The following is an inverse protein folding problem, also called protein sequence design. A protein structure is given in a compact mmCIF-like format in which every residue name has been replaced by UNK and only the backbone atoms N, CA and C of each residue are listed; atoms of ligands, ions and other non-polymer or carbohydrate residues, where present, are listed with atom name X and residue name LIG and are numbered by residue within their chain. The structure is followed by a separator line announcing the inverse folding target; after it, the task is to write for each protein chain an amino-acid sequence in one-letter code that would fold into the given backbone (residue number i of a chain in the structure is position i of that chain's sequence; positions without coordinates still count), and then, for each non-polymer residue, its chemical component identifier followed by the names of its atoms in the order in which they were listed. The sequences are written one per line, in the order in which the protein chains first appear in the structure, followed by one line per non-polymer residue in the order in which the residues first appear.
data_IF_822117693880
#
_entry.id   IF_822117693880
#
_cell.length_a   1.000
_cell.length_b   1.000
_cell.length_c   1.000
_cell.angle_alpha   90.00
_cell.angle_beta   90.00
_cell.angle_gamma   90.00
#
_symmetry.space_group_name_H-M   'P 1'
#
loop_
_entity.id
_entity.type
_entity.pdbx_description
1 polymer ?
#
# COMPACT_ATOMS: atom_id res chain seq x y z
N UNK A 1 24.43 31.72 27.46
CA UNK A 1 24.17 30.52 26.44
C UNK A 1 23.33 31.57 24.75
N UNK A 2 23.81 31.84 23.89
CA UNK A 2 23.37 32.34 23.04
C UNK A 2 24.43 32.71 21.83
N UNK A 3 25.64 31.79 21.72
CA UNK A 3 26.40 32.63 20.77
C UNK A 3 26.26 31.52 19.60
N UNK A 4 25.80 30.81 18.94
CA UNK A 4 25.95 29.72 17.58
C UNK A 4 24.99 29.77 16.82
N UNK A 5 24.13 31.37 16.83
CA UNK A 5 23.17 31.16 15.50
C UNK A 5 23.68 32.36 14.65
N UNK A 6 24.94 32.70 14.79
CA UNK A 6 25.22 33.52 13.42
C UNK A 6 26.30 33.65 12.77
N UNK A 7 26.96 32.32 12.74
CA UNK A 7 27.78 31.88 11.41
C UNK A 7 26.75 31.24 10.58
N UNK A 8 26.05 30.51 10.35
CA UNK A 8 24.98 29.99 9.29
C UNK A 8 24.98 30.93 7.74
N UNK A 9 24.75 32.14 8.24
CA UNK A 9 24.09 33.20 7.37
C UNK A 9 24.84 33.61 6.76
N UNK A 10 26.25 33.68 7.00
CA UNK A 10 27.84 34.18 6.06
C UNK A 10 28.17 33.44 5.25
N UNK A 11 27.94 31.90 5.79
CA UNK A 11 28.10 30.77 4.32
C UNK A 11 27.66 30.70 3.20
N UNK A 12 26.18 31.51 3.50
CA UNK A 12 25.41 31.21 2.15
C UNK A 12 25.60 32.73 1.68
N UNK A 13 26.06 33.79 2.20
CA UNK A 13 26.35 35.35 1.40
C UNK A 13 27.56 34.92 0.51
N UNK A 14 28.79 34.14 1.40
CA UNK A 14 29.74 33.50 0.12
C UNK A 14 29.92 33.17 -0.46
N UNK A 15 29.09 32.05 -0.74
CA UNK A 15 28.76 31.24 -1.78
C UNK A 15 27.97 32.10 -3.06
N UNK A 16 26.75 32.63 -2.54
CA UNK A 16 26.50 33.40 -3.60
C UNK A 16 26.98 34.59 -4.48
N UNK A 17 28.62 35.39 -3.79
CA UNK A 17 29.40 36.12 -3.87
C UNK A 17 30.31 35.31 -5.00
N UNK A 18 30.82 33.89 -4.78
CA UNK A 18 31.38 32.90 -5.75
C UNK A 18 31.26 32.64 -7.09
N UNK A 19 29.96 32.49 -7.47
CA UNK A 19 29.05 32.19 -8.33
C UNK A 19 28.96 33.31 -8.66
N UNK A 20 29.03 34.71 -8.76
CA UNK A 20 28.93 35.65 -9.06
C UNK A 20 29.88 35.78 -9.80
N UNK A 21 31.09 35.99 -9.38
CA UNK A 21 32.45 35.60 -9.91
C UNK A 21 33.12 34.77 -10.78
N UNK A 22 32.41 33.53 -11.35
CA UNK A 22 32.50 32.87 -12.17
C UNK A 22 31.59 33.34 -13.37
N UNK A 23 30.67 34.05 -13.78
CA UNK A 23 29.94 34.51 -14.54
C UNK A 23 30.24 35.28 -15.20
N UNK A 24 31.23 35.98 -14.83
CA UNK A 24 32.15 37.22 -16.16
C UNK A 24 32.68 36.58 -17.02
N UNK A 25 33.54 35.00 -17.29
CA UNK A 25 34.01 34.93 -18.36
C UNK A 25 33.71 33.77 -19.19
N UNK A 26 31.76 33.55 -19.24
CA UNK A 26 30.83 33.21 -20.28
C UNK A 26 30.90 33.89 -21.70
N UNK A 27 31.16 33.87 -22.30
CA UNK A 27 30.53 34.74 -23.81
C UNK A 27 29.07 34.57 -23.65
N UNK A 28 28.18 35.32 -24.34
CA UNK A 28 26.80 35.29 -24.56
C UNK A 28 26.37 34.15 -25.27
N UNK A 29 27.03 33.75 -26.28
CA UNK A 29 26.87 32.05 -26.57
C UNK A 29 27.14 30.90 -25.72
N UNK A 30 28.07 30.86 -25.11
CA UNK A 30 28.24 29.95 -23.98
C UNK A 30 27.00 29.87 -23.34
N UNK A 31 26.64 31.10 -22.75
CA UNK A 31 24.93 30.64 -21.99
C UNK A 31 23.99 30.61 -22.20
N UNK A 32 24.06 30.60 -23.68
CA UNK A 32 22.84 30.15 -24.76
C UNK A 32 22.75 28.88 -24.41
N UNK A 33 24.39 28.46 -25.34
CA UNK A 33 24.53 26.90 -25.34
C UNK A 33 24.04 26.18 -24.23
N UNK A 34 24.78 26.67 -23.38
CA UNK A 34 24.35 26.01 -22.10
C UNK A 34 22.66 25.70 -21.81
N UNK A 35 21.86 27.08 -21.63
CA UNK A 35 20.43 26.84 -22.10
C UNK A 35 19.84 26.00 -22.63
N UNK A 36 20.24 25.60 -24.27
CA UNK A 36 20.01 24.76 -25.08
C UNK A 36 19.94 23.79 -24.54
N UNK A 37 21.11 22.92 -24.21
CA UNK A 37 21.95 22.12 -23.61
C UNK A 37 20.62 21.08 -22.70
N UNK A 38 20.41 22.39 -20.93
CA UNK A 38 19.46 22.16 -20.10
C UNK A 38 18.21 21.91 -20.34
N UNK A 39 17.48 22.49 -21.39
CA UNK A 39 16.61 22.47 -22.25
C UNK A 39 16.53 21.40 -22.67
N UNK A 40 17.08 20.63 -23.56
CA UNK A 40 17.17 19.16 -23.96
C UNK A 40 17.03 17.70 -23.23
N UNK A 41 17.62 18.40 -21.91
CA UNK A 41 18.12 17.34 -21.24
C UNK A 41 16.88 16.96 -20.02
N UNK A 42 16.19 18.41 -20.05
CA UNK A 42 14.69 18.25 -19.54
C UNK A 42 13.69 17.35 -20.36
N UNK A 43 13.99 18.06 -21.68
CA UNK A 43 12.54 17.41 -22.55
C UNK A 43 13.06 15.93 -22.59
N UNK A 44 14.46 15.60 -22.92
CA UNK A 44 14.66 14.40 -22.90
C UNK A 44 13.98 13.50 -21.25
N UNK A 45 14.49 13.98 -20.12
CA UNK A 45 13.88 13.76 -18.83
C UNK A 45 12.13 13.36 -18.68
N UNK A 46 11.81 14.93 -19.26
CA UNK A 46 10.04 14.75 -19.50
C UNK A 46 9.51 13.34 -20.48
N UNK A 47 10.10 12.95 -21.54
CA UNK A 47 9.84 11.98 -22.25
C UNK A 47 9.92 10.81 -21.45
N UNK A 48 11.29 10.26 -21.28
CA UNK A 48 11.65 9.45 -20.24
C UNK A 48 10.82 9.02 -19.42
N UNK A 49 10.44 10.05 -18.21
CA UNK A 49 9.48 9.89 -17.52
C UNK A 49 7.99 9.98 -17.83
N UNK A 50 7.90 10.65 -18.91
CA UNK A 50 5.86 9.86 -19.50
C UNK A 50 6.06 8.48 -19.89
N UNK A 51 7.33 8.30 -20.57
CA UNK A 51 7.06 6.65 -21.51
C UNK A 51 7.00 5.47 -20.09
N UNK A 52 7.90 6.10 -18.87
CA UNK A 52 8.21 4.89 -17.90
C UNK A 52 6.40 5.32 -16.87
N UNK A 53 6.25 6.25 -16.74
CA UNK A 53 4.43 6.60 -16.03
C UNK A 53 3.59 5.27 -17.16
N UNK A 54 3.50 6.19 -18.63
CA UNK A 54 2.89 4.92 -19.49
C UNK A 54 3.31 3.79 -19.45
N UNK A 55 4.11 3.01 -18.86
CA UNK A 55 4.47 1.82 -18.78
C UNK A 55 3.92 1.42 -17.95
N UNK A 56 4.39 1.79 -16.34
CA UNK A 56 3.93 1.27 -14.88
C UNK A 56 2.19 1.12 -14.97
N UNK A 57 1.74 2.79 -15.46
CA UNK A 57 0.01 2.55 -15.86
C UNK A 57 -0.35 1.41 -16.50
N UNK A 58 -0.13 1.04 -17.90
CA UNK A 58 -0.40 -0.36 -18.50
C UNK A 58 0.05 -1.82 -17.85
N UNK A 59 0.80 -1.88 -16.67
CA UNK A 59 1.06 -3.01 -15.78
C UNK A 59 -0.25 -2.68 -14.94
N UNK A 60 -0.19 -2.02 -13.98
CA UNK A 60 -0.87 -1.61 -13.08
C UNK A 60 -2.50 -2.32 -13.54
N UNK A 61 -2.81 -1.36 -14.49
CA UNK A 61 -3.79 -1.82 -15.09
C UNK A 61 -4.30 -3.27 -15.77
N UNK A 62 -3.55 -3.90 -15.75
CA UNK A 62 -3.16 -5.38 -16.38
C UNK A 62 -3.50 -5.98 -15.44
N UNK A 63 -2.92 -5.71 -13.97
CA UNK A 63 -3.03 -6.17 -12.40
C UNK A 63 -4.31 -6.34 -12.40
N UNK A 64 -4.58 -5.10 -12.22
CA UNK A 64 -6.47 -5.04 -11.91
C UNK A 64 -6.99 -5.26 -12.73
N UNK A 65 -6.94 -5.78 -14.24
CA UNK A 65 -7.82 -6.51 -14.64
C UNK A 65 -7.51 -7.86 -14.70
N UNK A 66 -6.64 -8.35 -14.15
CA UNK A 66 -6.79 -10.14 -13.96
C UNK A 66 -7.13 -10.50 -12.43
N UNK A 67 -6.71 -9.53 -11.35
CA UNK A 67 -7.34 -9.57 -10.23
C UNK A 67 -9.38 -9.73 -10.07
N UNK A 68 -9.30 -8.49 -10.87
CA UNK A 68 -11.04 -8.53 -11.25
C UNK A 68 -11.71 -9.90 -11.97
N UNK A 69 -10.70 -10.33 -13.03
CA UNK A 69 -11.18 -11.44 -13.38
C UNK A 69 -11.26 -12.75 -11.99
N UNK A 70 -9.82 -12.39 -11.42
CA UNK A 70 -10.01 -14.16 -10.41
C UNK A 70 -11.08 -13.48 -9.43
N UNK A 71 -11.53 -12.34 -9.46
CA UNK A 71 -12.63 -12.11 -8.02
C UNK A 71 -13.77 -12.69 -8.66
N UNK A 72 -14.25 -12.43 -9.95
CA UNK A 72 -15.22 -13.21 -10.56
C UNK A 72 -15.73 -14.47 -10.80
N UNK A 73 -14.56 -15.07 -10.47
CA UNK A 73 -14.56 -16.31 -10.34
C UNK A 73 -15.26 -16.51 -8.85
N UNK A 74 -16.28 -17.66 -9.08
CA UNK A 74 -16.91 -18.17 -7.41
C UNK A 74 -16.24 -18.88 -7.05
N UNK A 75 -15.89 -18.27 -5.44
CA UNK A 75 -15.42 -19.42 -4.22
C UNK A 75 -16.06 -20.60 -4.18
N UNK A 76 -15.08 -22.02 -3.74
CA UNK A 76 -15.25 -23.32 -3.74
C UNK A 76 -16.10 -22.92 -2.30
N UNK A 77 -17.36 -23.49 -2.14
CA UNK A 77 -18.36 -23.58 -0.79
C UNK A 77 -17.32 -24.21 0.15
N UNK A 78 -16.72 -25.45 -0.28
CA UNK A 78 -16.39 -26.53 0.73
C UNK A 78 -14.94 -25.76 0.66
N UNK A 79 -13.87 -25.12 0.61
CA UNK A 79 -12.74 -24.81 0.26
C UNK A 79 -13.17 -23.31 1.33
N UNK A 80 -13.95 -22.70 0.99
CA UNK A 80 -14.44 -21.62 2.32
C UNK A 80 -14.71 -22.39 3.52
N UNK A 81 -15.44 -23.10 3.64
CA UNK A 81 -16.17 -24.25 5.06
C UNK A 81 -14.61 -23.87 5.88
N UNK A 82 -13.46 -24.92 5.00
CA UNK A 82 -12.17 -25.62 5.45
C UNK A 82 -11.58 -24.07 6.10
N UNK A 83 -11.79 -22.60 5.11
CA UNK A 83 -10.42 -22.10 5.31
C UNK A 83 -11.18 -21.33 6.03
N UNK A 84 -12.50 -21.43 6.70
CA UNK A 84 -13.07 -20.59 7.58
C UNK A 84 -13.23 -21.42 9.25
N UNK A 85 -13.15 -22.79 9.27
CA UNK A 85 -12.07 -23.48 9.90
C UNK A 85 -11.33 -23.29 10.68
N UNK A 86 -10.24 -23.06 9.61
CA UNK A 86 -9.00 -23.01 10.21
C UNK A 86 -8.74 -21.63 10.53
N UNK A 87 -9.57 -20.51 10.10
CA UNK A 87 -9.45 -19.37 10.30
C UNK A 87 -10.01 -18.90 11.56
N UNK A 88 -11.10 -19.49 11.99
CA UNK A 88 -12.06 -18.82 12.81
C UNK A 88 -12.48 -20.21 14.28
N UNK A 89 -11.38 -21.38 13.72
CA UNK A 89 -11.66 -22.63 14.91
C UNK A 89 -12.87 -22.69 15.31
N UNK A 90 -12.96 -22.76 16.29
CA UNK A 90 -15.01 -23.17 17.46
C UNK A 90 -15.72 -22.17 16.84
N UNK A 91 -15.59 -21.13 16.30
CA UNK A 91 -16.47 -19.79 16.02
C UNK A 91 -16.99 -20.71 14.69
N UNK A 92 -16.40 -21.05 13.77
CA UNK A 92 -16.52 -20.99 12.31
C UNK A 92 -18.09 -21.74 12.37
N UNK A 93 -18.71 -22.69 13.06
CA UNK A 93 -19.88 -23.01 13.07
C UNK A 93 -20.99 -22.18 13.61
N UNK A 94 -21.00 -21.44 15.07
CA UNK A 94 -21.72 -20.77 15.79
C UNK A 94 -21.89 -19.00 15.18
N UNK A 95 -21.17 -18.39 13.71
CA UNK A 95 -21.70 -17.12 13.58
C UNK A 95 -22.66 -16.51 14.03
N UNK A 96 -23.93 -17.29 13.30
CA UNK A 96 -25.39 -17.28 13.61
C UNK A 96 -25.99 -17.08 14.63
N UNK A 97 -25.21 -17.39 15.97
CA UNK A 97 -26.05 -17.70 17.09
C UNK A 97 -24.75 -16.50 18.35
N UNK A 98 -24.09 -15.69 17.61
CA UNK A 98 -23.30 -14.75 18.75
C UNK A 98 -24.08 -13.60 18.74
N UNK A 99 -23.62 -13.60 20.00
CA UNK A 99 -24.50 -12.23 21.00
C UNK A 99 -22.75 -11.17 21.02
N UNK A 100 -23.50 -9.74 21.60
CA UNK A 100 -22.81 -8.50 21.63
C UNK A 100 -21.85 -8.93 22.74
N UNK A 101 -21.83 -9.77 23.38
CA UNK A 101 -20.43 -10.46 24.42
C UNK A 101 -19.30 -11.14 23.62
N UNK A 102 -20.09 -11.78 22.70
CA UNK A 102 -19.41 -12.87 21.86
C UNK A 102 -18.77 -12.51 20.86
N UNK A 103 -19.13 -11.43 19.83
CA UNK A 103 -19.01 -11.27 18.49
C UNK A 103 -17.50 -10.63 18.79
N UNK A 104 -16.48 -10.12 19.82
CA UNK A 104 -15.22 -10.05 19.73
C UNK A 104 -14.37 -11.53 19.59
N UNK A 105 -14.62 -12.08 20.07
CA UNK A 105 -14.59 -13.98 19.40
C UNK A 105 -13.39 -14.27 18.12
N UNK A 106 -14.80 -14.43 17.45
CA UNK A 106 -14.32 -14.23 15.99
C UNK A 106 -13.38 -13.57 15.97
N UNK A 107 -13.16 -12.03 15.52
CA UNK A 107 -12.00 -11.01 14.90
C UNK A 107 -10.86 -11.44 15.55
N UNK A 108 -10.85 -11.41 17.14
CA UNK A 108 -9.42 -12.00 17.31
C UNK A 108 -8.75 -13.47 17.12
N UNK A 109 -9.40 -14.08 17.01
CA UNK A 109 -9.07 -15.44 16.17
C UNK A 109 -8.73 -15.53 14.59
N UNK A 110 -9.39 -15.14 14.34
CA UNK A 110 -9.28 -14.20 12.10
C UNK A 110 -7.95 -13.74 12.38
N UNK A 111 -7.68 -12.11 13.38
CA UNK A 111 -6.45 -12.18 13.31
C UNK A 111 -5.19 -12.65 13.51
N UNK A 112 -5.46 -13.61 14.66
CA UNK A 112 -4.53 -14.37 14.86
C UNK A 112 -3.76 -15.14 14.02
N UNK A 113 -4.87 -15.62 13.53
CA UNK A 113 -4.38 -16.93 11.96
C UNK A 113 -4.32 -16.22 11.18
N UNK A 114 -4.48 -14.88 10.61
CA UNK A 114 -3.75 -13.90 9.76
C UNK A 114 -2.53 -13.88 9.98
N UNK A 115 -2.45 -12.84 11.02
CA UNK A 115 -1.05 -12.91 11.33
C UNK A 115 0.04 -13.65 10.81
N UNK A 116 -0.13 -14.69 11.65
CA UNK A 116 0.47 -16.21 12.17
C UNK A 116 0.80 -16.66 10.13
N UNK A 117 -0.20 -16.85 9.25
CA UNK A 117 0.02 -17.47 8.02
C UNK A 117 -0.38 -16.90 6.61
N UNK A 118 -0.06 -15.25 7.12
CA UNK A 118 -0.51 -14.62 5.32
C UNK A 118 0.08 -14.55 4.84
N UNK A 119 1.66 -14.31 5.15
CA UNK A 119 2.73 -14.20 4.47
C UNK A 119 3.14 -15.89 3.24
N UNK A 120 2.36 -16.49 3.89
CA UNK A 120 2.35 -18.29 2.82
C UNK A 120 1.45 -18.06 2.11
N UNK A 121 0.00 -17.11 1.81
CA UNK A 121 -1.23 -17.33 0.88
C UNK A 121 -0.98 -16.75 -0.41
N UNK A 122 -1.46 -17.65 -1.34
CA UNK A 122 -1.64 -17.07 -2.42
C UNK A 122 -3.13 -16.01 -2.34
N UNK A 123 -3.13 -14.79 -3.54
CA UNK A 123 -4.19 -14.24 -3.98
C UNK A 123 -5.57 -14.68 -3.35
N UNK A 124 -5.63 -16.30 -4.22
CA UNK A 124 -6.95 -17.13 -4.13
C UNK A 124 -6.87 -16.55 -2.54
N UNK A 125 -6.05 -17.53 -1.66
CA UNK A 125 -6.45 -17.48 -0.40
C UNK A 125 -6.59 -16.46 0.59
N UNK A 126 -5.95 -15.10 0.30
CA UNK A 126 -6.78 -13.95 0.15
C UNK A 126 -7.78 -13.54 -0.07
N UNK A 127 -9.05 -14.02 -0.71
CA UNK A 127 -10.17 -13.93 -1.07
C UNK A 127 -11.24 -14.74 -0.46
N UNK A 128 -10.39 -16.46 -0.12
CA UNK A 128 -11.13 -17.09 1.51
C UNK A 128 -11.21 -16.12 2.25
N UNK A 129 -10.49 -15.91 2.68
CA UNK A 129 -10.13 -15.15 3.99
C UNK A 129 -11.07 -13.75 4.16
N UNK A 130 -10.76 -13.08 3.01
CA UNK A 130 -12.06 -12.09 3.25
C UNK A 130 -13.44 -12.59 3.21
N UNK A 131 -13.89 -13.93 2.34
CA UNK A 131 -15.21 -14.27 2.48
C UNK A 131 -15.46 -14.59 3.87
N UNK A 132 -14.55 -15.34 4.31
CA UNK A 132 -14.51 -15.69 6.14
C UNK A 132 -15.18 -14.51 6.61
N UNK A 133 -14.19 -13.16 6.74
CA UNK A 133 -14.04 -11.70 7.23
C UNK A 133 -15.28 -11.38 6.96
N UNK A 134 -15.82 -11.18 5.90
CA UNK A 134 -17.11 -10.79 5.44
C UNK A 134 -18.45 -11.50 6.39
N UNK A 135 -18.53 -12.78 6.67
CA UNK A 135 -18.96 -13.80 7.29
C UNK A 135 -18.93 -12.77 8.89
N UNK A 136 -18.32 -12.63 9.65
CA UNK A 136 -17.84 -12.89 10.76
C UNK A 136 -18.37 -10.81 10.96
N UNK A 137 -18.57 -9.77 9.51
CA UNK A 137 -19.12 -8.86 9.74
C UNK A 137 -20.72 -9.19 9.67
N UNK A 138 -21.16 -10.05 8.51
CA UNK A 138 -22.39 -10.62 8.82
C UNK A 138 -22.91 -10.52 9.77
N UNK A 139 -22.46 -11.25 11.10
CA UNK A 139 -22.28 -12.05 12.24
C UNK A 139 -22.91 -10.75 13.23
N UNK A 140 -21.69 -9.76 13.33
CA UNK A 140 -21.78 -8.54 13.94
C UNK A 140 -22.67 -7.55 13.64
N UNK A 141 -23.17 -7.30 12.33
CA UNK A 141 -23.93 -6.60 11.53
C UNK A 141 -25.66 -7.04 12.22
N UNK A 142 -25.87 -8.38 12.92
CA UNK A 142 -27.02 -8.90 13.26
C UNK A 142 -26.78 -8.33 14.72
N UNK A 143 -25.65 -8.06 15.58
CA UNK A 143 -25.91 -7.59 17.03
C UNK A 143 -25.52 -6.49 17.27
N UNK A 144 -25.25 -5.69 16.50
CA UNK A 144 -24.04 -4.33 16.01
C UNK A 144 -24.91 -3.14 17.37
N UNK A 145 -26.31 -3.32 17.18
CA UNK A 145 -27.15 -2.17 17.91
C UNK A 145 -26.89 -2.37 19.62
N UNK A 146 -26.68 -3.51 19.83
CA UNK A 146 -26.44 -3.87 21.56
C UNK A 146 -25.58 -3.94 21.91
N UNK A 147 -24.16 -3.57 20.97
CA UNK A 147 -22.58 -3.51 21.16
C UNK A 147 -22.36 -2.53 21.90
N UNK A 148 -21.81 -2.55 23.16
CA UNK A 148 -21.27 -1.13 23.95
C UNK A 148 -20.10 -0.75 23.15
N UNK A 149 -20.25 0.58 23.19
CA UNK A 149 -19.37 1.69 22.34
C UNK A 149 -17.39 1.25 22.75
N UNK A 150 -17.23 0.61 24.19
CA UNK A 150 -15.91 0.04 24.42
C UNK A 150 -15.77 -0.92 23.40
N UNK A 151 -16.51 -2.00 22.95
CA UNK A 151 -16.58 -3.05 22.36
C UNK A 151 -16.67 -2.73 20.67
N UNK A 152 -17.27 -1.73 20.51
CA UNK A 152 -17.51 -1.47 18.76
C UNK A 152 -16.17 -0.75 19.05
N UNK A 153 -15.43 0.07 19.27
CA UNK A 153 -14.22 0.79 18.81
C UNK A 153 -13.08 -0.65 18.50
N UNK A 154 -13.16 -1.80 19.47
CA UNK A 154 -12.06 -2.87 19.66
C UNK A 154 -12.48 -3.57 18.59
N UNK A 155 -14.24 -3.74 18.16
CA UNK A 155 -13.93 -4.29 16.46
C UNK A 155 -13.73 -3.40 15.46
N UNK A 156 -13.75 -2.15 15.50
CA UNK A 156 -13.39 -0.99 14.24
C UNK A 156 -11.53 -1.62 14.13
N UNK A 157 -11.14 -1.61 15.72
CA UNK A 157 -9.48 -1.75 15.41
C UNK A 157 -9.15 -2.80 14.75
N UNK A 158 -10.09 -4.03 15.41
CA UNK A 158 -9.71 -5.25 14.67
C UNK A 158 -9.77 -5.47 12.96
N UNK A 159 -11.12 -4.51 12.18
CA UNK A 159 -11.33 -4.63 10.79
C UNK A 159 -10.62 -4.04 10.60
N UNK A 160 -10.11 -2.30 10.84
CA UNK A 160 -8.77 -2.13 10.30
C UNK A 160 -7.77 -2.70 10.05
N UNK A 161 -7.09 -3.64 11.05
CA UNK A 161 -5.69 -4.08 11.15
C UNK A 161 -6.34 -5.29 9.72
N UNK A 162 -7.83 -6.25 9.85
CA UNK A 162 -7.29 -6.91 8.69
C UNK A 162 -7.62 -6.33 7.05
N UNK A 163 -8.31 -5.10 7.23
CA UNK A 163 -8.12 -4.51 6.08
C UNK A 163 -6.59 -4.17 5.78
N UNK A 164 -6.00 -3.30 6.69
CA UNK A 164 -4.56 -3.40 6.81
C UNK A 164 -3.81 -4.19 5.98
N UNK A 165 -3.57 -5.34 6.61
CA UNK A 165 -2.96 -6.55 6.24
C UNK A 165 -3.19 -6.99 4.73
N UNK A 166 -4.57 -6.90 4.38
CA UNK A 166 -4.78 -7.11 3.08
C UNK A 166 -4.27 -6.17 1.74
N UNK A 167 -4.53 -5.09 2.22
CA UNK A 167 -4.04 -3.33 1.40
C UNK A 167 -2.18 -3.51 1.26
N UNK A 168 -1.47 -4.27 2.57
CA UNK A 168 -0.16 -4.66 2.51
C UNK A 168 0.36 -5.44 1.33
N UNK A 169 -0.81 -6.46 1.64
CA UNK A 169 -0.44 -7.29 0.29
C UNK A 169 -0.83 -7.44 -1.43
N UNK A 170 -1.60 -6.84 -1.18
CA UNK A 170 -1.83 -5.79 -2.52
C UNK A 170 -0.94 -4.98 -2.93
N UNK A 171 -0.25 -4.29 -1.78
CA UNK A 171 0.61 -3.04 -2.50
C UNK A 171 1.68 -4.12 -3.01
N UNK A 172 2.28 -5.05 -1.85
CA UNK A 172 3.37 -5.93 -2.71
C UNK A 172 3.31 -6.03 -4.05
N UNK A 173 1.86 -6.91 -4.09
CA UNK A 173 1.76 -7.68 -5.71
C UNK A 173 1.52 -6.86 -6.96
N UNK A 174 0.93 -5.57 -6.44
CA UNK A 174 1.16 -4.45 -7.26
C UNK A 174 2.78 -3.74 -7.81
N UNK A 175 3.33 -3.58 -7.01
CA UNK A 175 4.83 -3.48 -6.83
C UNK A 175 5.47 -4.25 -7.48
N UNK A 176 5.35 -5.73 -7.53
CA UNK A 176 6.12 -6.70 -8.06
C UNK A 176 5.82 -6.71 -9.91
N UNK A 177 3.89 -6.40 -9.67
CA UNK A 177 3.81 -6.12 -11.44
C UNK A 177 4.02 -5.17 -11.84
N UNK A 178 4.53 -3.96 -11.18
CA UNK A 178 4.86 -2.96 -12.11
C UNK A 178 6.39 -2.51 -12.07
N UNK A 179 7.08 -3.71 -11.30
CA UNK A 179 8.56 -3.83 -10.96
C UNK A 179 9.68 -3.67 -12.53
N UNK A 180 10.07 -2.78 -12.69
CA UNK A 180 10.82 -2.72 -14.24
C UNK A 180 12.17 -3.79 -14.04
N UNK A 181 12.05 -4.79 -14.99
CA UNK A 181 13.41 -5.38 -15.34
C UNK A 181 14.79 -5.10 -15.46
N UNK A 182 14.24 -3.78 -16.72
CA UNK A 182 15.55 -3.18 -16.79
C UNK A 182 15.91 -1.86 -15.75
N UNK A 183 15.18 -1.62 -14.61
CA UNK A 183 15.94 -0.77 -13.48
C UNK A 183 16.42 -1.75 -12.36
N UNK A 184 16.34 -2.82 -12.89
CA UNK A 184 16.61 -4.00 -11.60
C UNK A 184 18.09 -4.73 -12.06
N UNK A 185 18.33 -4.89 -13.24
CA UNK A 185 19.57 -5.08 -13.48
C UNK A 185 20.82 -4.30 -13.54
N UNK A 186 20.28 -2.50 -13.44
CA UNK A 186 21.53 -1.78 -12.98
C UNK A 186 22.16 -1.71 -11.43
N UNK A 187 21.35 -2.23 -11.09
CA UNK A 187 21.92 -1.82 -9.21
C UNK A 187 22.61 -3.21 -9.09
#
# INVERSE_FOLDING_TARGET
MKTFFSISIHALALGALAGLLTACDSTPRERQAVVHEQSRKLDTLAREGGQTLARMGRQAARYDAANRARRAEPLSPARKKIFAANLLGPYAEHLDAMMPATIGGPYQQLLRQTRARHQAWTDRDWDYARAVYADVNAALARVRLDLPARDELRVRAWQAEFVALQAGHTAAELRAATRDPAAAARR
#
